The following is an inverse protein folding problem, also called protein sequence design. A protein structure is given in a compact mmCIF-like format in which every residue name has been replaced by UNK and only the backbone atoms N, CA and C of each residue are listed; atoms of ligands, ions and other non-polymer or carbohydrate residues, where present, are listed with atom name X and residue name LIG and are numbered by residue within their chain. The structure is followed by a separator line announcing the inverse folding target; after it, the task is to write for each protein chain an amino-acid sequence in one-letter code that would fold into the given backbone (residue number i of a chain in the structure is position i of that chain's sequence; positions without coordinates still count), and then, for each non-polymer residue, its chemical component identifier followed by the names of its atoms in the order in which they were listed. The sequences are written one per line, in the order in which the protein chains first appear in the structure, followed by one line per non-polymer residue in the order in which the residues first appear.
data_IF_078304847513
#
_entry.id   IF_078304847513
#
_cell.length_a   1.000
_cell.length_b   1.000
_cell.length_c   1.000
_cell.angle_alpha   90.00
_cell.angle_beta   90.00
_cell.angle_gamma   90.00
#
_symmetry.space_group_name_H-M   'P 1'
#
loop_
_entity.id
_entity.type
_entity.pdbx_description
1 polymer ?
#
# COMPACT_ATOMS: atom_id res chain seq x y z
N UNK A 1 -7.85 -2.55 14.08
CA UNK A 1 -7.81 -3.53 13.49
C UNK A 1 -8.96 -4.57 13.81
N UNK A 2 -9.73 -5.29 13.00
CA UNK A 2 -10.28 -6.79 13.49
C UNK A 2 -8.60 -7.85 13.82
N UNK A 3 -8.58 -8.81 14.96
CA UNK A 3 -7.40 -9.88 15.30
C UNK A 3 -7.28 -10.34 14.35
N UNK A 4 -8.37 -11.19 13.86
CA UNK A 4 -8.19 -11.99 12.67
C UNK A 4 -7.50 -11.24 11.40
N UNK A 5 -7.64 -10.86 10.95
CA UNK A 5 -6.96 -9.98 10.10
C UNK A 5 -5.70 -9.76 10.38
N UNK A 6 -5.12 -9.44 11.63
CA UNK A 6 -3.71 -9.51 11.96
C UNK A 6 -2.31 -10.79 11.76
N UNK A 7 -3.77 -11.96 12.36
CA UNK A 7 -3.71 -13.12 12.26
C UNK A 7 -3.01 -13.66 10.92
N UNK A 8 -3.87 -13.40 10.22
CA UNK A 8 -3.82 -13.77 8.47
C UNK A 8 -2.96 -13.29 7.66
N UNK A 9 -2.57 -12.09 7.96
CA UNK A 9 -1.32 -11.11 7.27
C UNK A 9 -0.04 -11.26 8.07
N UNK A 10 0.21 -12.32 9.33
CA UNK A 10 0.79 -12.89 9.84
C UNK A 10 1.41 -13.93 9.44
N UNK A 11 0.68 -14.85 8.78
CA UNK A 11 0.91 -16.05 8.15
C UNK A 11 1.37 -16.02 7.10
N UNK A 12 1.32 -15.12 5.73
CA UNK A 12 1.69 -14.98 4.83
C UNK A 12 3.04 -15.14 3.98
N UNK A 13 3.57 -15.72 3.36
CA UNK A 13 4.94 -15.90 3.30
C UNK A 13 5.08 -14.20 2.96
N UNK A 14 6.95 -13.74 2.08
CA UNK A 14 6.63 -12.10 2.22
C UNK A 14 6.52 -11.85 0.95
N UNK A 15 6.45 -12.71 -0.16
CA UNK A 15 6.16 -12.20 -1.84
C UNK A 15 4.57 -11.76 -1.62
N UNK A 16 4.03 -12.78 -1.14
CA UNK A 16 2.34 -12.80 -1.10
C UNK A 16 2.18 -11.55 0.14
N UNK A 17 2.96 -11.63 0.95
CA UNK A 17 2.76 -10.24 1.77
C UNK A 17 2.75 -8.52 1.12
N UNK A 18 3.76 -8.90 -0.05
CA UNK A 18 4.45 -7.55 -0.55
C UNK A 18 3.36 -7.33 -1.64
N UNK A 19 2.74 -8.32 -2.15
CA UNK A 19 1.70 -8.18 -3.37
C UNK A 19 0.44 -7.66 -2.45
N UNK A 20 -0.14 -8.49 -1.29
CA UNK A 20 -1.12 -7.41 -0.44
C UNK A 20 -1.15 -6.58 -0.44
N UNK A 21 0.26 -6.01 0.37
CA UNK A 21 0.26 -4.69 0.43
C UNK A 21 0.10 -3.70 -0.57
N UNK A 22 0.64 -4.08 -1.37
CA UNK A 22 0.54 -3.27 -3.15
C UNK A 22 -1.05 -2.90 -3.10
N UNK A 23 -1.74 -4.25 -3.02
CA UNK A 23 -3.36 -4.59 -3.15
C UNK A 23 -4.08 -2.89 -2.54
N UNK A 24 -3.43 -3.43 -0.98
CA UNK A 24 -3.84 -2.21 0.20
C UNK A 24 -3.63 -0.84 -0.11
N UNK A 25 -2.70 -0.44 -0.56
CA UNK A 25 -2.33 0.60 -0.59
C UNK A 25 -3.00 0.98 -2.00
N UNK A 26 -3.25 0.64 -3.11
CA UNK A 26 -3.71 0.48 -4.24
C UNK A 26 -5.22 1.24 -3.90
N UNK A 27 -5.75 -0.07 -3.15
CA UNK A 27 -7.18 0.47 -3.49
C UNK A 27 -7.55 1.89 -2.00
N UNK A 28 -6.76 1.93 -1.23
CA UNK A 28 -6.38 3.27 -0.04
C UNK A 28 -6.24 4.44 -1.37
N UNK A 29 -5.61 4.36 -1.87
CA UNK A 29 -5.44 5.67 -3.19
C UNK A 29 -6.07 5.74 -4.13
N UNK A 30 -6.45 4.83 -4.57
CA UNK A 30 -7.68 4.85 -5.94
C UNK A 30 -9.30 5.32 -5.18
N UNK A 31 -9.29 5.18 -3.74
CA UNK A 31 -10.71 5.84 -2.96
C UNK A 31 -10.18 7.39 -2.86
N UNK A 32 -8.53 8.04 -3.24
CA UNK A 32 -8.61 9.61 -3.04
C UNK A 32 -8.50 10.07 -4.33
N UNK A 33 -7.90 9.40 -5.42
CA UNK A 33 -8.03 9.74 -6.72
C UNK A 33 -7.97 11.08 -7.12
N UNK A 34 -9.20 11.59 -6.84
CA UNK A 34 -9.58 12.62 -7.08
C UNK A 34 -8.71 14.16 -6.63
N UNK A 35 -7.90 13.76 -5.21
CA UNK A 35 -7.23 14.49 -4.64
C UNK A 35 -6.00 14.81 -5.28
N UNK A 36 -5.63 12.94 -5.88
CA UNK A 36 -4.00 13.65 -6.77
C UNK A 36 -3.89 14.46 -7.93
N UNK A 37 -3.25 14.98 -8.08
CA UNK A 37 -2.56 16.02 -9.53
C UNK A 37 -2.71 14.91 -10.60
N UNK A 38 -2.81 14.73 -11.40
CA UNK A 38 -3.00 13.52 -12.55
C UNK A 38 -1.48 13.30 -12.90
N UNK A 39 -0.60 14.23 -13.13
CA UNK A 39 1.04 13.73 -13.25
C UNK A 39 1.59 13.08 -11.83
N UNK A 40 1.24 13.25 -10.67
CA UNK A 40 1.54 12.27 -9.45
C UNK A 40 0.69 10.77 -9.40
N UNK A 41 -0.73 10.99 -9.97
CA UNK A 41 -1.53 9.64 -10.68
C UNK A 41 -0.87 8.52 -11.45
N UNK A 42 -0.36 9.06 -12.33
CA UNK A 42 0.34 8.59 -13.19
C UNK A 42 1.87 7.95 -12.72
N UNK A 43 2.42 8.72 -12.06
CA UNK A 43 3.99 8.40 -11.28
C UNK A 43 3.70 7.42 -10.72
N UNK A 44 2.39 7.53 -9.70
CA UNK A 44 2.16 6.35 -8.72
C UNK A 44 1.82 5.31 -9.30
N UNK A 45 0.93 5.20 -10.23
CA UNK A 45 0.76 3.77 -10.97
C UNK A 45 1.52 3.16 -11.46
N UNK A 46 2.52 4.16 -12.80
CA UNK A 46 3.70 3.58 -12.97
C UNK A 46 4.45 2.74 -11.89
N UNK A 47 4.45 3.11 -11.07
CA UNK A 47 5.81 2.85 -9.99
C UNK A 47 5.27 1.51 -9.24
N UNK A 48 3.89 1.65 -9.02
CA UNK A 48 2.76 -0.06 -8.19
C UNK A 48 3.55 -0.85 -9.58
N UNK A 49 3.10 -0.88 -10.65
CA UNK A 49 3.02 -1.89 -11.77
C UNK A 49 4.59 -1.77 -11.77
N UNK A 50 5.65 -1.32 -11.88
CA UNK A 50 7.06 -1.49 -12.23
C UNK A 50 7.38 -2.47 -10.70
N UNK A 51 6.67 -1.99 -9.72
CA UNK A 51 6.93 -2.61 -7.78
C UNK A 51 6.63 -4.32 -8.42
N UNK A 52 5.06 -4.35 -8.79
CA UNK A 52 4.70 -5.48 -9.28
C UNK A 52 5.82 -6.67 -9.87
N UNK A 53 6.12 -6.12 -11.13
CA UNK A 53 6.47 -6.54 -11.97
C UNK A 53 8.00 -7.24 -11.29
N UNK A 54 9.04 -6.45 -10.43
CA UNK A 54 9.62 -6.47 -9.78
C UNK A 54 9.75 -7.64 -8.42
N UNK A 55 8.87 -7.74 -7.71
CA UNK A 55 8.43 -8.46 -6.72
C UNK A 55 8.61 -9.84 -7.75
N UNK A 56 7.58 -9.60 -8.75
CA UNK A 56 6.84 -11.43 -9.24
C UNK A 56 8.57 -12.12 -10.08
N UNK A 57 9.34 -11.29 -10.34
CA UNK A 57 10.84 -11.86 -11.15
C UNK A 57 11.85 -12.01 -9.77
N UNK A 58 11.38 -11.07 -8.21
CA UNK A 58 12.49 -11.55 -7.47
C UNK A 58 13.78 -10.45 -7.29
N UNK A 59 13.41 -9.65 -8.46
CA UNK A 59 14.07 -8.86 -8.63
C UNK A 59 14.12 -7.39 -8.65
N UNK A 60 15.24 -6.20 -9.04
CA UNK A 60 14.99 -5.44 -9.13
C UNK A 60 15.41 -5.28 -11.19
N UNK A 61 14.63 -4.59 -11.56
CA UNK A 61 14.30 -3.81 -13.35
C UNK A 61 14.39 -2.57 -13.11
N UNK A 62 14.91 -2.38 -14.81
CA UNK A 62 15.36 -0.72 -14.62
C UNK A 62 14.14 0.17 -15.00
N UNK A 63 12.62 -0.79 -14.59
CA UNK A 63 11.65 0.41 -14.91
C UNK A 63 11.51 0.54 -13.43
N UNK A 64 11.42 -0.34 -12.45
CA UNK A 64 11.45 0.02 -11.08
C UNK A 64 12.47 1.41 -10.84
N UNK A 65 13.78 1.13 -11.23
CA UNK A 65 14.60 2.03 -10.66
C UNK A 65 14.04 2.98 -11.56
N UNK A 66 13.99 3.63 -12.44
CA UNK A 66 13.29 4.67 -12.87
C UNK A 66 12.20 5.31 -12.33
N UNK A 67 11.05 4.18 -12.49
CA UNK A 67 9.68 5.10 -11.58
C UNK A 67 9.93 5.24 -10.22
N UNK A 68 10.53 4.49 -9.91
CA UNK A 68 11.46 5.06 -8.22
C UNK A 68 11.89 6.80 -8.43
N UNK A 69 12.94 6.79 -9.10
CA UNK A 69 13.66 8.44 -9.65
C UNK A 69 12.11 9.56 -9.73
N UNK A 70 11.54 8.83 -10.71
CA UNK A 70 10.36 9.41 -11.01
C UNK A 70 9.20 9.70 -10.22
N UNK A 71 9.21 9.08 -9.39
CA UNK A 71 8.00 8.90 -8.27
C UNK A 71 8.60 10.09 -7.46
N UNK A 72 9.75 10.10 -6.98
CA UNK A 72 10.39 11.05 -5.67
C UNK A 72 10.72 12.30 -6.13
N UNK A 73 11.10 12.36 -7.44
CA UNK A 73 10.87 13.78 -8.39
C UNK A 73 9.72 14.71 -8.30
N UNK A 74 8.71 13.56 -8.64
CA UNK A 74 7.28 14.24 -9.21
C UNK A 74 6.84 14.57 -7.69
N UNK A 75 7.05 13.86 -6.48
CA UNK A 75 6.38 13.70 -4.99
C UNK A 75 7.17 15.48 -4.70
N UNK A 76 8.42 15.90 -5.28
CA UNK A 76 9.47 17.31 -4.56
C UNK A 76 8.57 18.11 -5.38
N UNK A 77 7.26 18.03 -6.38
CA UNK A 77 7.06 19.39 -7.00
C UNK A 77 4.87 19.73 -5.85
N UNK A 78 5.17 18.78 -5.75
CA UNK A 78 3.80 18.79 -5.22
C UNK A 78 3.55 18.55 -3.33
N UNK A 79 3.83 19.36 -2.61
CA UNK A 79 3.95 19.33 -1.14
C UNK A 79 2.45 18.68 -0.55
N UNK A 80 2.80 17.75 0.03
CA UNK A 80 1.37 17.16 0.72
C UNK A 80 0.45 15.86 -0.07
N UNK A 81 0.79 15.72 -1.15
CA UNK A 81 0.61 14.19 -2.26
C UNK A 81 0.89 13.47 -0.99
N UNK A 82 2.33 13.27 -0.48
CA UNK A 82 3.33 12.10 0.24
C UNK A 82 1.93 11.88 1.62
N UNK A 83 0.65 12.57 1.75
CA UNK A 83 0.11 11.93 2.76
C UNK A 83 -1.18 11.48 2.10
N UNK A 84 -1.51 11.42 0.57
CA UNK A 84 -2.17 10.16 0.10
C UNK A 84 -1.18 8.71 -0.15
N UNK A 85 0.01 9.11 -0.62
CA UNK A 85 0.73 8.19 -1.90
C UNK A 85 1.73 7.43 -0.70
N UNK A 86 1.38 8.17 0.77
CA UNK A 86 2.53 7.51 1.86
C UNK A 86 2.46 6.50 2.29
N UNK A 87 1.19 5.07 1.99
CA UNK A 87 0.92 4.19 2.08
C UNK A 87 1.56 3.37 0.93
N UNK A 88 1.45 4.21 -0.05
CA UNK A 88 2.19 3.28 -0.98
C UNK A 88 3.84 2.92 -1.11
N UNK A 89 4.06 3.75 -0.80
CA UNK A 89 5.68 3.99 -1.20
C UNK A 89 6.02 3.00 0.05
N UNK A 90 5.02 2.71 1.54
CA UNK A 90 5.16 2.20 2.45
C UNK A 90 5.31 0.90 2.10
N UNK A 91 4.22 0.24 1.06
CA UNK A 91 3.88 -0.85 0.30
C UNK A 91 5.27 -1.93 -0.47
N UNK A 92 5.84 -0.34 -1.10
CA UNK A 92 6.68 -0.62 -2.32
C UNK A 92 7.98 -1.43 -1.72
N UNK A 93 8.46 -0.26 -0.68
CA UNK A 93 9.38 -0.41 0.68
C UNK A 93 9.05 -1.67 0.93
N UNK A 94 8.34 -2.81 1.55
CA UNK A 94 7.92 -4.00 2.16
C UNK A 94 8.65 -4.50 0.61
N UNK A 95 7.86 -4.72 0.02
CA UNK A 95 8.62 -5.73 -1.34
C UNK A 95 9.40 -5.05 -2.33
N UNK A 96 9.90 -4.10 -2.36
CA UNK A 96 10.90 -4.05 -3.33
C UNK A 96 12.87 -2.92 -2.67
N UNK A 97 12.42 -2.82 -1.47
CA UNK A 97 13.36 -1.90 -0.97
C UNK A 97 14.70 -2.35 -0.62
N UNK A 98 14.74 -4.15 -0.83
CA UNK A 98 16.16 -4.65 -0.84
C UNK A 98 16.36 -4.63 -2.06
N UNK A 99 15.69 -4.86 -3.26
CA UNK A 99 16.03 -5.04 -4.33
C UNK A 99 16.61 -3.72 -5.48
N UNK A 100 16.08 -2.56 -4.75
CA UNK A 100 16.53 -1.08 -5.03
C UNK A 100 17.39 -0.55 -3.96
N UNK A 101 18.11 -1.26 -3.35
CA UNK A 101 19.06 -0.98 -2.44
C UNK A 101 20.53 -1.99 -3.19
N UNK A 102 20.25 -3.41 -3.66
CA UNK A 102 21.30 -4.01 -4.11
C UNK A 102 21.86 -3.42 -5.48
N UNK A 103 21.15 -2.94 -6.00
CA UNK A 103 21.08 -2.03 -7.47
C UNK A 103 22.05 -0.65 -7.16
N UNK A 104 21.79 -0.10 -5.88
CA UNK A 104 22.14 1.12 -5.74
C UNK A 104 21.03 2.02 -5.91
N UNK A 105 20.21 2.06 -6.24
CA UNK A 105 19.33 2.95 -6.54
C UNK A 105 18.69 3.89 -5.30
N UNK A 106 19.01 2.63 -4.22
CA UNK A 106 18.41 3.27 -2.56
C UNK A 106 19.58 2.98 -1.47
N UNK A 107 19.95 4.05 -0.66
CA UNK A 107 20.86 3.70 0.31
C UNK A 107 19.96 3.39 1.43
N UNK A 108 21.36 2.49 2.47
CA UNK A 108 20.61 2.20 3.97
C UNK A 108 20.49 3.38 4.62
N UNK A 109 20.08 4.46 4.60
CA UNK A 109 20.11 5.49 5.45
C UNK A 109 18.20 5.74 5.00
N UNK A 110 17.90 5.73 3.99
CA UNK A 110 16.60 5.70 3.91
C UNK A 110 15.73 4.18 3.94
N UNK A 111 16.35 3.22 4.83
CA UNK A 111 16.29 1.85 5.13
C UNK A 111 14.68 1.89 6.15
N UNK A 112 13.71 1.49 5.28
CA UNK A 112 11.99 1.20 6.73
C UNK A 112 12.01 -0.21 6.48
N UNK A 113 11.62 -1.07 8.08
CA UNK A 113 10.72 -1.89 7.82
C UNK A 113 9.24 -2.46 8.00
N UNK A 114 8.30 -1.74 7.23
CA UNK A 114 7.21 -1.95 6.98
C UNK A 114 6.68 -3.20 7.51
N UNK A 115 5.66 -3.39 7.98
CA UNK A 115 4.98 -4.95 7.76
C UNK A 115 3.78 -4.82 7.10
N UNK A 116 3.23 -5.80 6.20
CA UNK A 116 1.96 -5.66 5.37
C UNK A 116 0.53 -5.64 6.89
N UNK A 117 0.94 -5.93 8.18
CA UNK A 117 0.09 -5.36 9.40
C UNK A 117 0.24 -3.85 9.28
N UNK A 118 1.57 -3.25 9.01
CA UNK A 118 1.02 -1.89 9.19
C UNK A 118 0.94 -1.20 8.03
N UNK A 119 1.15 -1.43 7.01
CA UNK A 119 0.07 -1.60 5.47
C UNK A 119 -0.98 -0.95 5.84
N UNK A 120 -1.73 -2.37 6.08
CA UNK A 120 -3.36 -2.55 6.41
C UNK A 120 -3.83 -1.67 7.25
N UNK A 121 -3.08 -1.47 8.36
CA UNK A 121 -3.34 -0.36 9.18
C UNK A 121 -3.44 1.06 8.86
N UNK A 122 -2.53 1.13 8.13
CA UNK A 122 -2.26 2.66 7.92
C UNK A 122 -2.99 3.01 6.54
N UNK A 123 -3.64 1.94 5.70
CA UNK A 123 -4.28 2.25 4.74
C UNK A 123 -5.78 2.50 5.09
N UNK A 124 -5.78 1.62 6.06
CA UNK A 124 -7.66 1.91 6.87
C UNK A 124 -7.52 3.08 7.48
N UNK A 125 -6.59 3.98 8.31
CA UNK A 125 -6.19 4.87 8.54
C UNK A 125 -6.11 6.36 7.86
N UNK A 126 -6.07 6.11 6.32
CA UNK A 126 -5.63 6.68 5.48
C UNK A 126 -7.15 7.17 5.16
N UNK A 127 -7.76 6.22 4.51
CA UNK A 127 -9.49 6.31 4.18
C UNK A 127 -10.07 6.51 5.08
N UNK A 128 -9.69 6.54 6.22
CA UNK A 128 -10.51 7.06 7.62
C UNK A 128 -10.77 8.57 7.76
N UNK A 129 -9.42 9.18 7.27
CA UNK A 129 -8.71 10.80 7.57
C UNK A 129 -9.94 11.62 6.39
N UNK A 130 -9.71 10.64 5.37
CA UNK A 130 -10.41 10.91 4.22
C UNK A 130 -11.86 11.40 4.47
N UNK A 131 -12.36 9.97 4.43
CA UNK A 131 -14.00 10.03 5.15
C UNK A 131 -14.08 10.74 5.54
N UNK A 132 -13.45 11.33 6.60
CA UNK A 132 -14.15 12.67 7.55
C UNK A 132 -13.83 13.33 6.85
N UNK A 133 -12.86 14.33 6.20
CA UNK A 133 -12.73 15.36 5.40
C UNK A 133 -13.87 15.44 4.65
N UNK A 134 -14.12 14.59 4.02
CA UNK A 134 -15.70 15.07 2.72
C UNK A 134 -16.75 15.06 3.86
N UNK A 135 -16.64 14.28 5.12
CA UNK A 135 -18.24 14.79 5.84
C UNK A 135 -18.45 16.23 5.76
N UNK A 136 -20.31 16.19 5.40
CA UNK A 136 -20.53 17.58 5.62
C UNK A 136 -20.12 18.48 7.18
N UNK A 137 -20.40 19.62 7.02
CA UNK A 137 -20.09 20.45 8.26
C UNK A 137 -21.18 20.18 9.63
N UNK A 138 -22.56 19.48 9.37
CA UNK A 138 -23.13 18.76 10.10
C UNK A 138 -23.18 17.60 10.50
N UNK A 139 -22.07 16.76 9.67
CA UNK A 139 -22.01 15.50 9.85
C UNK A 139 -20.76 15.24 11.14
N UNK A 140 -21.01 13.93 11.76
CA UNK A 140 -20.20 13.32 13.10
C UNK A 140 -18.94 13.12 12.10
N UNK A 141 -17.81 13.77 12.01
CA UNK A 141 -16.68 13.26 11.41
C UNK A 141 -15.47 12.03 12.18
N UNK A 142 -16.14 11.88 13.15
CA UNK A 142 -15.54 10.41 13.93
C UNK A 142 -16.37 9.30 14.08
N UNK A 143 -17.71 9.95 13.32
CA UNK A 143 -18.18 8.69 12.94
C UNK A 143 -18.45 8.30 11.51
N UNK A 144 -18.01 8.94 10.57
CA UNK A 144 -17.59 8.97 9.27
C UNK A 144 -15.92 8.56 9.16
N UNK A 145 -14.93 8.74 10.11
CA UNK A 145 -13.76 8.32 10.44
C UNK A 145 -13.93 6.92 10.48
N UNK A 146 -14.22 6.94 11.54
CA UNK A 146 -14.71 5.07 11.84
C UNK A 146 -15.04 3.78 10.81
N UNK A 147 -16.36 4.72 10.34
CA UNK A 147 -17.31 3.40 9.60
C UNK A 147 -16.46 3.61 8.43
N UNK A 148 -15.57 4.40 7.85
CA UNK A 148 -14.60 4.12 6.76
C UNK A 148 -13.33 3.02 6.78
N UNK A 149 -12.71 3.08 8.17
CA UNK A 149 -12.11 2.37 8.63
C UNK A 149 -12.66 0.90 8.60
N UNK A 150 -13.20 0.72 9.43
CA UNK A 150 -14.16 -0.11 9.20
C UNK A 150 -14.64 -0.89 8.05
N UNK A 151 -15.36 -0.09 6.81
CA UNK A 151 -15.83 -0.95 5.49
C UNK A 151 -14.06 -1.05 4.97
N UNK A 152 -13.21 -0.35 4.85
CA UNK A 152 -11.53 -0.73 4.86
C UNK A 152 -11.04 -2.04 5.34
N UNK A 153 -11.31 -2.03 6.27
CA UNK A 153 -11.00 -3.41 7.04
C UNK A 153 -11.43 -4.50 6.56
N UNK A 154 -13.11 -4.28 6.43
CA UNK A 154 -13.90 -5.40 6.01
C UNK A 154 -13.40 -6.08 4.35
N UNK A 155 -12.89 -5.10 3.40
CA UNK A 155 -12.79 -5.13 2.11
C UNK A 155 -11.34 -6.05 2.11
N UNK A 156 -10.46 -5.80 2.92
CA UNK A 156 -9.14 -6.19 3.13
C UNK A 156 -9.13 -7.34 3.57
N UNK A 157 -9.85 -7.63 4.67
CA UNK A 157 -10.60 -9.04 4.98
C UNK A 157 -11.06 -9.75 4.03
N UNK A 158 -11.88 -9.46 2.80
CA UNK A 158 -12.58 -9.92 1.90
C UNK A 158 -11.85 -10.12 0.93
N UNK A 159 -11.03 -9.30 0.61
CA UNK A 159 -9.84 -9.58 -0.46
C UNK A 159 -9.07 -10.59 0.09
N UNK A 160 -7.96 -10.66 0.99
CA UNK A 160 -7.47 -12.27 1.96
C UNK A 160 -8.18 -13.41 1.08
N UNK A 161 -9.03 -13.11 1.76
CA UNK A 161 -10.09 -14.74 2.30
C UNK A 161 -9.93 -15.21 0.28
N UNK A 162 -10.16 -14.17 -0.23
CA UNK A 162 -10.51 -14.39 -2.22
C UNK A 162 -8.86 -14.97 -2.71
N UNK A 163 -8.07 -13.89 -2.55
CA UNK A 163 -6.44 -13.84 -2.89
C UNK A 163 -5.73 -14.99 -2.54
N UNK A 164 -5.82 -15.21 -1.34
CA UNK A 164 -4.80 -16.29 -0.75
C UNK A 164 -5.42 -17.66 -0.45
N UNK A 165 -4.54 -18.56 -0.93
CA UNK A 165 -4.77 -20.25 -0.95
C UNK A 165 -5.60 -20.66 0.78
N UNK A 166 -6.26 -21.10 0.72
CA UNK A 166 -7.18 -21.90 2.72
C UNK A 166 -5.33 -22.30 2.77
N UNK A 167 -5.22 -22.00 4.21
CA UNK A 167 -3.47 -22.10 4.44
C UNK A 167 -3.73 -24.26 5.31
N UNK A 168 -4.84 -24.26 5.32
CA UNK A 168 -5.38 -25.78 5.85
C UNK A 168 -5.69 -26.57 4.15
N UNK A 169 -5.68 -26.34 3.34
CA UNK A 169 -6.03 -27.16 1.71
C UNK A 169 -4.44 -27.71 1.49
N UNK A 170 -3.00 -26.93 1.82
CA UNK A 170 -1.88 -27.55 1.81
C UNK A 170 -1.36 -29.06 2.71
N UNK A 171 -2.07 -29.63 3.76
CA UNK A 171 -1.98 -30.23 4.54
C UNK A 171 -3.03 -31.76 3.84
N UNK A 172 -3.66 -31.74 2.50
CA UNK A 172 -4.79 -32.54 2.34
C UNK A 172 -4.07 -33.86 1.42
N UNK A 173 -2.51 -33.83 1.28
CA UNK A 173 -1.69 -34.35 -0.49
C UNK A 173 -1.03 -35.28 0.42
#
# INVERSE_FOLDING_TARGET
MPSRLNDLLGDVDDTRAATLALDFAEHAVELQADALDPKMRSAYAEYVAAAREAIALGRANDRLVRAYDVFFEVGWEFPGHSDVTGVADSAIRLGCQQMLMDVGAMNEAGRTNPTCQYIARRAQSDVGRWYAQLASADADRRQADRAARWEEARWQLLHVITTEPNPHAADAG
#
